data_IF_959813181697
#
_entry.id   IF_959813181697
#
_cell.length_a   1.000
_cell.length_b   1.000
_cell.length_c   1.000
_cell.angle_alpha   90.00
_cell.angle_beta   90.00
_cell.angle_gamma   90.00
#
_symmetry.space_group_name_H-M   'P 1'
#
loop_
_entity.id
_entity.type
_entity.pdbx_description
1 polymer ?
#
# COMPACT_ATOMS: atom_id res chain seq x y z
N UNK A 1 -10.35 -52.84 -5.12
CA UNK A 1 -9.72 -50.97 -4.82
C UNK A 1 -10.95 -49.98 -4.18
N UNK A 2 -10.28 -50.19 -2.52
CA UNK A 2 -11.44 -49.60 -1.65
C UNK A 2 -10.67 -48.55 -0.82
N UNK A 3 -9.52 -48.21 -1.17
CA UNK A 3 -8.32 -47.38 -0.23
C UNK A 3 -8.60 -45.88 -0.66
N UNK A 4 -9.21 -45.33 -1.44
CA UNK A 4 -9.22 -44.18 -2.06
C UNK A 4 -9.94 -42.96 -1.74
N UNK A 5 -11.87 -43.65 -1.38
CA UNK A 5 -12.35 -42.88 -0.61
C UNK A 5 -12.04 -42.77 0.91
N UNK A 6 -12.22 -43.64 1.32
CA UNK A 6 -11.52 -44.06 2.94
C UNK A 6 -10.16 -42.91 3.41
N UNK A 7 -8.94 -43.32 2.35
CA UNK A 7 -7.89 -41.84 2.52
C UNK A 7 -8.46 -40.56 2.38
N UNK A 8 -9.29 -40.26 1.74
CA UNK A 8 -9.71 -38.96 1.34
C UNK A 8 -10.56 -38.64 2.35
N UNK A 9 -11.45 -39.39 3.10
CA UNK A 9 -11.87 -39.25 4.22
C UNK A 9 -11.02 -38.23 5.33
N UNK A 10 -10.07 -39.67 5.54
CA UNK A 10 -8.85 -39.24 6.75
C UNK A 10 -8.15 -38.29 6.09
N UNK A 11 -7.75 -37.70 5.25
CA UNK A 11 -7.00 -36.74 4.94
C UNK A 11 -7.78 -35.51 4.73
N UNK A 12 -9.42 -34.88 4.77
CA UNK A 12 -10.15 -33.95 5.21
C UNK A 12 -10.26 -33.75 6.56
N UNK A 13 -10.31 -34.81 7.77
CA UNK A 13 -9.82 -35.28 9.19
C UNK A 13 -8.86 -35.04 9.64
N UNK A 14 -7.72 -35.21 9.13
CA UNK A 14 -6.84 -34.41 9.26
C UNK A 14 -6.63 -32.88 9.32
N UNK A 15 -7.01 -32.62 8.04
CA UNK A 15 -7.21 -31.13 7.66
C UNK A 15 -8.21 -30.89 8.32
N UNK A 16 -9.36 -30.80 8.74
CA UNK A 16 -10.11 -30.32 9.65
C UNK A 16 -9.21 -30.03 11.21
N UNK A 17 -8.23 -31.01 11.76
CA UNK A 17 -7.92 -30.99 12.74
C UNK A 17 -6.65 -30.26 12.57
N UNK A 18 -6.06 -29.67 11.75
CA UNK A 18 -5.25 -28.94 11.60
C UNK A 18 -5.64 -27.53 11.65
N UNK A 19 -6.72 -27.48 10.54
CA UNK A 19 -7.18 -26.26 10.76
C UNK A 19 -8.02 -25.45 11.89
N UNK A 20 -8.46 -26.42 12.89
CA UNK A 20 -8.23 -26.33 14.09
C UNK A 20 -7.79 -25.46 14.99
N UNK A 21 -6.66 -26.35 15.01
CA UNK A 21 -5.20 -25.87 15.75
C UNK A 21 -4.69 -24.61 15.44
N UNK A 22 -4.48 -24.71 14.10
CA UNK A 22 -4.22 -23.46 13.66
C UNK A 22 -4.87 -22.08 14.06
N UNK A 23 -6.90 -22.44 13.82
CA UNK A 23 -7.60 -21.36 15.08
C UNK A 23 -7.30 -20.85 16.34
N UNK A 24 -6.88 -22.34 16.73
CA UNK A 24 -6.68 -22.16 18.61
C UNK A 24 -5.65 -21.15 18.24
N UNK A 25 -4.74 -21.17 17.95
CA UNK A 25 -3.10 -20.67 17.72
C UNK A 25 -3.49 -19.18 17.72
N UNK A 26 -3.87 -18.82 16.77
CA UNK A 26 -4.41 -17.43 16.19
C UNK A 26 -5.13 -16.86 17.30
N UNK A 27 -6.55 -17.71 17.77
CA UNK A 27 -6.94 -16.82 19.08
C UNK A 27 -5.97 -16.65 20.28
N UNK A 28 -4.93 -17.42 20.22
CA UNK A 28 -4.35 -17.57 21.54
C UNK A 28 -3.64 -16.34 21.06
N UNK A 29 -2.36 -15.90 20.23
CA UNK A 29 -2.15 -14.84 19.50
C UNK A 29 -2.54 -13.93 19.90
N UNK A 30 -4.15 -13.28 19.42
CA UNK A 30 -4.62 -12.48 19.20
C UNK A 30 -5.03 -12.02 21.22
N UNK A 31 -5.31 -13.26 21.61
CA UNK A 31 -5.97 -12.70 23.15
C UNK A 31 -4.14 -12.03 23.56
N UNK A 32 -3.31 -12.53 23.92
CA UNK A 32 -1.87 -11.99 24.02
C UNK A 32 -1.74 -10.84 23.54
N UNK A 33 -2.21 -10.16 22.36
CA UNK A 33 -1.97 -9.31 22.28
C UNK A 33 -3.40 -8.27 22.56
N UNK A 34 -3.79 -8.51 22.59
CA UNK A 34 -5.10 -7.75 23.36
C UNK A 34 -4.79 -7.49 24.59
N UNK A 35 -4.77 -8.18 25.87
CA UNK A 35 -4.28 -7.91 26.73
C UNK A 35 -2.63 -7.40 26.95
N UNK A 36 -1.99 -7.41 26.10
CA UNK A 36 -0.84 -6.14 26.14
C UNK A 36 -1.50 -5.03 25.54
N UNK A 37 -2.08 -4.78 24.80
CA UNK A 37 -2.71 -3.57 23.83
C UNK A 37 -3.54 -2.89 25.45
N UNK A 38 -4.34 -3.35 26.34
CA UNK A 38 -4.92 -3.09 27.69
C UNK A 38 -3.84 -2.16 28.68
N UNK A 39 -2.73 -2.78 28.66
CA UNK A 39 -1.93 -2.06 29.49
C UNK A 39 -1.43 -0.59 29.33
N UNK A 40 -0.75 0.34 30.02
CA UNK A 40 -0.33 1.20 29.96
C UNK A 40 0.53 1.52 28.60
N UNK A 41 1.61 0.38 28.55
CA UNK A 41 2.81 0.29 27.66
C UNK A 41 2.36 0.43 26.15
N UNK A 42 1.01 -0.87 26.35
CA UNK A 42 0.46 -1.01 25.43
C UNK A 42 -0.65 0.15 24.19
N UNK A 43 -1.09 1.00 25.18
CA UNK A 43 -1.44 2.32 24.16
C UNK A 43 -0.34 2.85 23.60
N UNK A 44 1.16 2.69 23.55
CA UNK A 44 2.08 3.34 22.68
C UNK A 44 1.76 2.40 21.39
N UNK A 45 1.97 1.30 21.93
CA UNK A 45 1.77 -0.08 20.60
C UNK A 45 0.17 0.27 19.46
N UNK A 46 -0.75 0.66 20.16
CA UNK A 46 -2.11 0.74 20.10
C UNK A 46 -2.05 2.01 18.80
N UNK A 47 -1.70 3.07 19.36
CA UNK A 47 -1.39 3.83 18.46
C UNK A 47 -0.37 4.06 17.43
N UNK A 48 0.50 3.19 17.81
CA UNK A 48 1.31 2.38 16.42
C UNK A 48 0.52 1.97 15.35
N UNK A 49 -0.04 0.73 15.71
CA UNK A 49 -0.72 0.44 14.56
C UNK A 49 -1.97 0.76 14.00
N UNK A 50 -3.03 1.94 14.72
CA UNK A 50 -4.10 2.24 14.49
C UNK A 50 -3.51 3.58 12.73
N UNK A 51 -1.87 4.25 13.53
CA UNK A 51 -1.41 4.63 12.56
C UNK A 51 -0.94 3.98 11.34
N UNK A 52 0.05 2.78 11.70
CA UNK A 52 0.21 2.27 10.06
C UNK A 52 -1.32 1.69 9.45
N UNK A 53 -2.42 1.60 9.92
CA UNK A 53 -3.66 1.35 9.65
C UNK A 53 -4.11 2.62 8.51
N UNK A 54 -4.12 3.38 9.13
CA UNK A 54 -4.34 4.98 8.21
C UNK A 54 -3.43 4.99 6.89
N UNK A 55 -1.86 4.98 7.08
CA UNK A 55 -1.21 5.08 6.22
C UNK A 55 -1.35 3.52 5.03
N UNK A 56 -1.99 2.54 5.55
CA UNK A 56 -2.02 1.41 4.67
C UNK A 56 -3.33 1.73 3.98
N UNK A 57 -3.73 2.35 4.33
CA UNK A 57 -5.26 2.99 3.75
C UNK A 57 -5.60 4.11 2.89
N UNK A 58 -4.16 4.98 2.80
CA UNK A 58 -3.79 5.73 1.77
C UNK A 58 -3.50 5.60 1.01
N UNK A 59 -3.84 6.35 -0.54
CA UNK A 59 -3.57 6.08 -2.09
C UNK A 59 -2.07 6.46 -2.20
N UNK A 60 -1.73 7.51 -1.70
CA UNK A 60 -0.47 7.73 -1.81
C UNK A 60 0.54 8.00 -0.46
N UNK A 61 0.71 7.05 -0.02
CA UNK A 61 1.55 6.67 1.40
C UNK A 61 2.58 7.16 1.58
N UNK A 62 3.81 7.88 0.33
CA UNK A 62 4.56 8.85 0.21
C UNK A 62 4.36 9.83 -0.18
N UNK A 63 4.72 11.35 0.81
CA UNK A 63 4.53 12.48 0.05
C UNK A 63 5.56 12.70 -1.11
N UNK A 64 5.11 12.58 -2.52
CA UNK A 64 6.02 12.78 -3.54
C UNK A 64 6.53 14.35 -3.54
N UNK A 65 7.48 14.33 -2.91
CA UNK A 65 8.40 15.50 -2.75
C UNK A 65 8.24 15.86 -4.29
N UNK A 66 7.61 16.91 -4.96
CA UNK A 66 7.55 17.88 -6.33
C UNK A 66 8.71 18.84 -5.82
N UNK A 67 9.32 18.67 -6.92
CA UNK A 67 10.52 19.67 -7.30
C UNK A 67 10.26 20.66 -7.78
N UNK A 68 10.99 22.16 -8.24
CA UNK A 68 11.26 23.06 -8.78
C UNK A 68 11.88 22.63 -9.70
N UNK A 69 12.03 23.65 -11.43
CA UNK A 69 13.10 23.52 -12.00
C UNK A 69 14.47 23.67 -11.63
N UNK A 70 14.92 24.38 -10.49
CA UNK A 70 15.81 24.24 -9.46
C UNK A 70 16.17 23.66 -8.62
N UNK A 71 15.32 22.03 -8.91
CA UNK A 71 15.70 21.35 -7.41
C UNK A 71 15.08 21.52 -6.06
N UNK A 72 14.39 22.90 -6.22
CA UNK A 72 13.91 23.22 -4.55
C UNK A 72 12.55 22.18 -4.56
N UNK A 73 11.79 21.88 -2.92
CA UNK A 73 11.03 21.65 -2.57
C UNK A 73 9.66 22.49 -2.67
N UNK A 74 8.89 21.98 -3.62
CA UNK A 74 7.67 22.60 -3.17
C UNK A 74 6.67 22.01 -2.30
N UNK A 75 5.83 23.36 -1.27
CA UNK A 75 5.13 22.80 -0.14
C UNK A 75 3.96 23.53 -0.34
N UNK A 76 4.14 24.78 -1.09
CA UNK A 76 2.34 25.12 -0.93
C UNK A 76 1.98 24.10 -2.38
N UNK A 77 0.22 23.93 -2.15
CA UNK A 77 -0.51 23.18 -3.09
C UNK A 77 -0.71 24.30 -4.42
N UNK A 78 -0.87 25.61 -4.57
CA UNK A 78 -0.49 26.53 -5.65
C UNK A 78 0.15 26.03 -6.31
N UNK A 79 2.01 25.69 -5.97
CA UNK A 79 2.67 25.77 -6.24
C UNK A 79 3.15 24.43 -6.86
N UNK A 80 2.65 23.25 -5.98
CA UNK A 80 3.01 22.06 -7.34
C UNK A 80 1.84 21.91 -7.75
N UNK A 81 0.71 22.73 -7.89
CA UNK A 81 -0.26 22.64 -9.01
C UNK A 81 0.66 23.28 -10.18
N UNK A 82 0.70 24.17 -10.43
CA UNK A 82 1.64 24.91 -11.41
C UNK A 82 2.83 24.41 -12.08
N UNK A 83 3.60 23.69 -11.00
CA UNK A 83 4.90 22.83 -11.92
C UNK A 83 4.15 21.60 -11.89
N UNK A 84 3.48 21.19 -11.98
CA UNK A 84 2.37 19.82 -12.73
C UNK A 84 2.11 20.62 -13.89
N UNK A 85 1.52 21.48 -13.97
CA UNK A 85 0.87 22.12 -15.06
C UNK A 85 1.92 22.31 -16.46
N UNK A 86 2.84 22.94 -15.50
CA UNK A 86 4.26 23.47 -16.50
C UNK A 86 5.18 22.04 -17.50
N UNK A 87 4.99 21.01 -16.13
CA UNK A 87 5.03 19.99 -16.64
C UNK A 87 4.40 18.55 -17.59
N UNK A 88 3.27 18.91 -17.67
CA UNK A 88 2.30 18.70 -18.71
C UNK A 88 1.83 19.46 -19.93
N UNK A 89 2.53 21.02 -20.00
CA UNK A 89 2.68 21.69 -21.11
C UNK A 89 3.79 21.43 -22.11
N UNK A 90 5.07 21.29 -21.61
CA UNK A 90 6.40 20.97 -21.43
C UNK A 90 6.11 19.27 -22.04
N UNK A 91 6.14 18.40 -21.56
CA UNK A 91 5.36 16.90 -22.38
C UNK A 91 4.78 16.99 -23.52
N UNK A 92 3.69 17.94 -23.69
CA UNK A 92 2.41 17.96 -25.02
C UNK A 92 2.81 18.22 -25.97
N UNK A 93 3.89 19.45 -25.68
CA UNK A 93 4.25 20.59 -26.40
C UNK A 93 5.66 20.22 -27.21
N UNK A 94 6.21 19.45 -26.63
CA UNK A 94 7.95 18.55 -27.31
C UNK A 94 7.80 18.15 -28.76
N UNK A 95 6.11 17.52 -29.09
CA UNK A 95 6.07 16.21 -30.01
C UNK A 95 5.64 17.38 -31.83
N UNK A 96 5.37 18.70 -31.12
CA UNK A 96 4.62 19.27 -32.35
C UNK A 96 5.58 20.13 -33.19
N UNK A 97 7.24 20.12 -32.63
CA UNK A 97 8.24 21.52 -33.20
C UNK A 97 8.85 20.79 -34.68
N UNK A 98 9.12 19.31 -34.90
CA UNK A 98 9.74 19.07 -35.73
C UNK A 98 9.37 18.25 -37.31
N UNK A 99 8.12 19.15 -37.64
CA UNK A 99 7.81 19.59 -39.41
C UNK A 99 7.01 20.40 -39.54
N UNK A 100 7.62 21.77 -39.98
CA UNK A 100 7.33 22.36 -41.32
C UNK A 100 8.82 22.92 -41.81
N UNK A 101 9.69 22.57 -42.52
CA UNK A 101 10.59 23.60 -42.63
C UNK A 101 10.54 24.76 -43.62
N UNK A 102 11.18 25.90 -43.48
CA UNK A 102 11.18 26.88 -44.22
C UNK A 102 10.91 26.63 -45.75
N UNK A 103 9.81 27.65 -46.65
CA UNK A 103 9.87 27.81 -48.04
C UNK A 103 9.35 29.10 -47.67
N UNK A 104 10.57 29.97 -48.17
CA UNK A 104 10.34 31.84 -48.82
C UNK A 104 9.71 31.04 -49.80
N UNK A 105 8.63 32.39 -50.35
CA UNK A 105 8.51 33.19 -51.38
C UNK A 105 7.93 34.59 -50.82
#
# INVERSE_FOLDING_TARGET
MGRTEENRQEYKESQRRVKREVSKAKQKAYDELYTRLDTREGQKDLYRLARQRDRDGKDVQQVRVIKDRDGRVLTSEESVQRRWKEYFEELMNEENGELCGTESR
#
